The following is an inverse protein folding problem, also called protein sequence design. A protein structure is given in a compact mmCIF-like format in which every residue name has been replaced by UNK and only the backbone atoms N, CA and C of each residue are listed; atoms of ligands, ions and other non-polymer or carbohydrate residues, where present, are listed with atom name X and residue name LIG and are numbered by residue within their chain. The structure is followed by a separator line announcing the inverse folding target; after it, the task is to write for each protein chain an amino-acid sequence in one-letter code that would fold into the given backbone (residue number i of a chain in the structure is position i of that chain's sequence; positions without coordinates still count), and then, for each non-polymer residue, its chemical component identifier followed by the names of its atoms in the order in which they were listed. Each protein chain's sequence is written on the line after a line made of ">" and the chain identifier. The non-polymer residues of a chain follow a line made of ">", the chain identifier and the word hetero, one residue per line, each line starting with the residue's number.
data_IF_241100135026
#
_entry.id   IF_241100135026
#
_cell.length_a   1.000
_cell.length_b   1.000
_cell.length_c   1.000
_cell.angle_alpha   90.00
_cell.angle_beta   90.00
_cell.angle_gamma   90.00
#
_symmetry.space_group_name_H-M   'P 1'
#
loop_
_entity.id
_entity.type
_entity.pdbx_description
1 polymer ?
#
# COMPACT_ATOMS: atom_id res chain seq x y z
N UNK A 1 -10.36 -14.04 11.77
CA UNK A 1 -10.18 -12.90 11.17
C UNK A 1 -11.58 -12.94 10.00
N UNK A 2 -11.61 -11.37 9.72
CA UNK A 2 -12.78 -11.33 8.57
C UNK A 2 -12.07 -11.42 7.31
N UNK A 3 -12.48 -12.00 6.29
CA UNK A 3 -12.42 -12.77 5.21
C UNK A 3 -12.73 -11.08 4.21
N UNK A 4 -11.58 -9.96 3.33
CA UNK A 4 -12.30 -9.94 2.69
C UNK A 4 -12.12 -9.93 1.25
N UNK A 5 -13.23 -9.87 0.66
CA UNK A 5 -13.32 -10.05 -0.89
C UNK A 5 -12.91 -9.68 -1.95
N UNK A 6 -11.61 -9.71 -2.73
CA UNK A 6 -10.83 -10.12 -3.98
C UNK A 6 -11.30 -8.75 -4.24
N UNK A 7 -10.01 -7.30 -4.10
CA UNK A 7 -10.10 -6.26 -5.16
C UNK A 7 -9.98 -6.56 -6.31
N UNK A 8 -10.78 -6.22 -7.55
CA UNK A 8 -10.22 -6.01 -8.94
C UNK A 8 -9.15 -5.36 -9.19
N UNK A 9 -8.34 -5.66 -10.50
CA UNK A 9 -7.45 -4.56 -10.54
C UNK A 9 -7.46 -2.97 -10.56
N UNK A 10 -8.79 -2.47 -11.22
CA UNK A 10 -9.01 -1.27 -11.45
C UNK A 10 -8.67 -0.86 -9.58
N UNK A 11 -9.20 -0.95 -8.90
CA UNK A 11 -9.47 -0.22 -7.31
C UNK A 11 -8.23 -0.79 -6.64
N UNK A 12 -7.29 -1.92 -6.91
CA UNK A 12 -6.30 -2.02 -6.79
C UNK A 12 -5.21 -0.92 -7.21
N UNK A 13 -5.21 -0.81 -8.75
CA UNK A 13 -4.32 0.05 -9.18
C UNK A 13 -4.57 1.56 -8.84
N UNK A 14 -5.79 1.78 -8.27
CA UNK A 14 -6.42 3.46 -8.04
C UNK A 14 -5.49 3.58 -6.75
N UNK A 15 -6.02 2.63 -5.52
CA UNK A 15 -5.61 3.04 -4.45
C UNK A 15 -3.78 2.94 -4.56
N UNK A 16 -3.13 1.93 -5.29
CA UNK A 16 -1.43 2.28 -5.55
C UNK A 16 -1.09 3.36 -5.66
N UNK A 17 -2.04 3.81 -6.98
CA UNK A 17 -1.65 5.06 -7.33
C UNK A 17 -1.68 6.50 -6.48
N UNK A 18 -2.77 6.26 -5.75
CA UNK A 18 -2.72 7.45 -4.82
C UNK A 18 -1.54 7.21 -3.54
N UNK A 19 -1.62 5.97 -3.03
CA UNK A 19 -0.66 5.84 -2.22
C UNK A 19 0.86 6.25 -2.35
N UNK A 20 0.94 5.97 -3.65
CA UNK A 20 2.82 6.00 -4.46
C UNK A 20 2.90 7.15 -5.68
N UNK A 21 1.92 8.08 -5.00
CA UNK A 21 1.95 9.69 -5.48
C UNK A 21 3.30 10.02 -5.55
N UNK A 22 3.35 10.79 -7.20
CA UNK A 22 5.19 11.03 -6.57
C UNK A 22 5.27 12.07 -5.88
N UNK A 23 4.56 13.51 -5.10
CA UNK A 23 5.07 14.26 -4.64
C UNK A 23 4.80 14.44 -3.24
N UNK A 24 3.97 13.50 -2.88
CA UNK A 24 2.86 13.30 -1.58
C UNK A 24 2.63 12.11 -1.22
N UNK A 25 2.69 10.77 -2.08
CA UNK A 25 2.71 9.71 -2.12
C UNK A 25 3.50 9.04 -0.88
N UNK A 26 3.54 7.98 -0.83
CA UNK A 26 4.66 6.86 -0.03
C UNK A 26 6.22 7.20 -0.68
N UNK A 27 7.24 7.00 0.14
CA UNK A 27 8.63 7.11 -0.60
C UNK A 27 8.95 5.29 -0.84
N UNK A 28 10.22 4.94 -1.87
CA UNK A 28 10.15 3.75 -1.94
C UNK A 28 10.98 2.88 -0.96
N UNK A 29 11.48 3.92 0.13
CA UNK A 29 11.60 3.14 1.93
C UNK A 29 10.44 2.65 2.45
N UNK A 30 9.76 3.51 2.37
CA UNK A 30 8.41 3.52 2.99
C UNK A 30 7.26 2.46 2.23
N UNK A 31 7.23 1.77 1.31
CA UNK A 31 6.50 1.12 1.24
C UNK A 31 7.22 -0.13 1.48
N UNK A 32 8.62 -0.18 0.65
CA UNK A 32 9.42 -1.30 1.19
C UNK A 32 9.00 -1.98 2.93
N UNK A 33 9.24 -1.06 3.71
CA UNK A 33 9.19 -1.25 5.38
C UNK A 33 7.47 -1.78 5.31
N UNK A 34 6.42 -0.91 4.60
CA UNK A 34 5.42 -1.52 4.66
C UNK A 34 5.24 -2.65 4.49
N UNK A 35 5.41 -2.94 3.13
CA UNK A 35 5.29 -4.76 2.81
C UNK A 35 5.51 -5.54 3.70
N UNK A 36 6.59 -5.39 4.40
CA UNK A 36 7.60 -5.60 5.48
C UNK A 36 6.99 -6.40 6.10
N UNK A 37 6.50 -5.23 6.84
CA UNK A 37 5.60 -4.95 8.30
C UNK A 37 4.11 -5.81 8.31
N UNK A 38 3.24 -5.83 7.06
CA UNK A 38 2.61 -6.86 6.39
C UNK A 38 2.37 -8.26 5.98
N UNK A 39 3.93 -8.39 6.10
CA UNK A 39 4.57 -9.70 5.71
C UNK A 39 4.21 -9.64 4.10
N UNK A 40 4.29 -9.08 3.10
CA UNK A 40 3.90 -9.43 1.68
C UNK A 40 5.69 -9.02 1.30
N UNK A 41 5.83 -9.83 -0.18
CA UNK A 41 7.49 -9.87 -0.67
C UNK A 41 6.61 -8.73 -1.91
N UNK A 42 8.07 -8.15 -1.97
CA UNK A 42 8.67 -6.67 -2.81
C UNK A 42 8.96 -7.32 -4.50
N UNK A 43 8.24 -7.56 -5.17
CA UNK A 43 8.72 -8.34 -6.04
C UNK A 43 9.45 -7.94 -7.13
N UNK A 44 9.19 -6.53 -7.25
CA UNK A 44 9.25 -5.53 -8.51
C UNK A 44 10.15 -4.57 -7.58
N UNK A 45 11.27 -4.51 -7.23
CA UNK A 45 11.93 -3.16 -6.33
C UNK A 45 12.22 -2.04 -7.68
N UNK A 46 12.61 -2.40 -9.05
CA UNK A 46 13.15 -1.52 -10.08
C UNK A 46 12.15 -0.81 -10.60
N UNK A 47 10.77 -0.94 -10.57
CA UNK A 47 9.82 -0.59 -11.24
C UNK A 47 9.39 0.94 -9.99
N UNK A 48 8.56 1.65 -11.16
CA UNK A 48 7.86 2.71 -10.42
C UNK A 48 7.01 2.58 -9.12
N UNK A 49 7.30 3.52 -8.32
CA UNK A 49 6.27 3.00 -6.72
C UNK A 49 5.24 2.64 -6.60
N UNK A 50 4.12 3.25 -7.75
CA UNK A 50 3.16 2.41 -7.47
C UNK A 50 2.67 0.98 -8.26
N UNK A 51 3.78 0.83 -9.40
CA UNK A 51 3.65 -1.17 -9.65
C UNK A 51 4.20 -1.23 -8.84
N UNK A 52 5.46 -1.40 -8.41
CA UNK A 52 5.73 -1.79 -7.36
C UNK A 52 4.95 -2.37 -6.05
N UNK A 53 4.24 -1.07 -5.88
CA UNK A 53 3.02 -1.73 -4.88
C UNK A 53 2.07 -2.40 -5.43
N UNK A 54 1.49 -2.10 -6.32
CA UNK A 54 0.31 -2.83 -7.15
C UNK A 54 1.25 -4.64 -7.05
N UNK A 55 1.81 -4.91 -7.75
CA UNK A 55 2.83 -5.85 -8.11
C UNK A 55 2.34 -6.94 -7.04
N UNK A 56 3.28 -6.00 -6.09
CA UNK A 56 3.24 -6.96 -4.63
C UNK A 56 1.61 -7.24 -3.97
N UNK A 57 0.88 -6.60 -3.58
CA UNK A 57 -0.38 -6.80 -3.48
C UNK A 57 -1.20 -7.46 -4.22
N UNK A 58 -1.03 -7.27 -5.35
CA UNK A 58 -1.75 -8.62 -6.44
C UNK A 58 -1.10 -10.15 -6.54
N UNK A 59 0.25 -9.64 -6.21
CA UNK A 59 1.06 -11.00 -5.74
C UNK A 59 0.49 -11.83 -4.10
N UNK A 60 -0.37 -10.91 -3.39
CA UNK A 60 -0.30 -11.43 -1.99
C UNK A 60 -1.59 -12.30 -2.36
N UNK A 61 -2.52 -10.85 -2.85
CA UNK A 61 -4.04 -11.56 -3.37
C UNK A 61 -4.19 -12.87 -4.00
N UNK A 62 -3.28 -12.79 -4.91
CA UNK A 62 -3.59 -14.21 -5.65
C UNK A 62 -3.08 -15.22 -5.21
N UNK A 63 -1.68 -15.25 -3.96
CA UNK A 63 -1.34 -16.55 -3.35
C UNK A 63 -2.27 -16.79 -2.10
N UNK A 64 -3.18 -15.69 -1.31
CA UNK A 64 -4.28 -15.95 -0.43
C UNK A 64 -5.23 -16.37 -0.71
N UNK A 65 -5.57 -15.69 -1.85
CA UNK A 65 -7.47 -15.65 -2.20
C UNK A 65 -7.92 -14.89 -1.35
N UNK A 66 -7.38 -13.57 -0.60
CA UNK A 66 -8.14 -12.77 0.15
C UNK A 66 -7.79 -11.02 -0.16
N UNK A 67 -8.40 -10.58 -0.35
CA UNK A 67 -8.09 -8.72 -0.10
C UNK A 67 -7.76 -8.13 1.21
N UNK A 68 -7.50 -8.85 2.16
CA UNK A 68 -7.23 -8.43 3.36
C UNK A 68 -6.05 -7.48 3.43
N UNK A 69 -4.59 -8.10 2.48
CA UNK A 69 -3.27 -7.37 2.25
C UNK A 69 -3.80 -5.93 1.80
N UNK A 70 -4.79 -5.55 0.69
CA UNK A 70 -4.85 -4.10 0.40
C UNK A 70 -5.04 -3.25 1.68
N UNK A 71 -6.05 -4.00 2.86
CA UNK A 71 -6.53 -2.93 3.53
C UNK A 71 -5.59 -2.89 5.11
N UNK A 72 -4.49 -4.09 5.02
CA UNK A 72 -4.00 -4.00 6.17
C UNK A 72 -2.82 -3.27 5.12
N UNK A 73 -2.60 -2.92 4.53
CA UNK A 73 -1.25 -2.13 3.60
C UNK A 73 -1.69 -0.80 4.18
N UNK A 74 -2.91 -0.48 3.55
CA UNK A 74 -3.55 1.37 3.46
C UNK A 74 -3.90 1.30 5.55
N UNK A 75 -4.15 0.74 6.18
CA UNK A 75 -4.22 0.93 7.28
C UNK A 75 -2.93 1.02 8.38
N UNK A 76 -2.31 0.72 7.92
CA UNK A 76 -0.33 0.71 8.41
C UNK A 76 -0.07 1.98 7.59
N UNK A 77 -0.29 2.38 6.15
CA UNK A 77 0.28 3.58 5.39
C UNK A 77 -0.52 4.37 6.18
N UNK A 78 -1.84 4.71 6.85
CA UNK A 78 -2.05 5.72 7.30
C UNK A 78 -2.39 5.99 8.60
N UNK A 79 -1.29 5.55 9.34
CA UNK A 79 -1.04 5.12 10.74
C UNK A 79 -0.77 6.01 11.58
N UNK A 80 -1.67 7.21 12.08
CA UNK A 80 -1.43 8.78 12.19
C UNK A 80 -0.12 9.03 13.16
N UNK A 81 0.53 7.95 13.98
CA UNK A 81 1.62 7.85 14.52
C UNK A 81 2.81 7.54 13.62
N UNK A 82 3.06 7.43 12.38
CA UNK A 82 3.96 7.38 11.55
C UNK A 82 4.01 9.55 10.82
N UNK A 83 3.28 10.06 11.34
CA UNK A 83 3.11 11.63 10.99
C UNK A 83 3.28 12.24 11.83
N UNK A 84 3.57 12.14 13.38
CA UNK A 84 3.93 13.02 14.32
C UNK A 84 4.66 14.03 13.76
N UNK A 85 5.93 14.16 13.25
CA UNK A 85 6.66 14.89 12.81
C UNK A 85 6.03 15.84 11.40
N UNK A 86 4.85 15.55 10.62
CA UNK A 86 4.39 16.22 9.72
C UNK A 86 3.06 15.46 9.50
N UNK A 87 2.19 16.50 10.23
CA UNK A 87 0.68 16.18 10.10
C UNK A 87 0.31 16.48 8.98
N UNK A 88 0.68 17.57 8.24
CA UNK A 88 0.27 17.91 7.01
C UNK A 88 0.05 17.23 5.96
N UNK A 89 1.03 16.29 5.75
CA UNK A 89 1.21 15.00 4.76
C UNK A 89 0.31 14.18 5.27
N UNK A 90 -0.29 13.71 6.64
CA UNK A 90 -1.25 12.85 6.78
C UNK A 90 -2.55 13.11 6.72
N UNK A 91 -2.69 14.48 6.60
CA UNK A 91 -4.31 15.69 5.90
C UNK A 91 -4.53 15.18 4.76
N UNK A 92 -2.93 15.33 3.51
CA UNK A 92 -3.74 15.03 1.99
C UNK A 92 -3.49 13.57 1.58
N UNK A 93 -2.98 12.75 2.33
CA UNK A 93 -3.23 11.46 2.36
C UNK A 93 -4.82 10.68 2.82
N UNK A 94 -5.16 11.41 3.27
CA UNK A 94 -6.50 11.46 3.95
C UNK A 94 -7.82 11.71 3.02
N UNK A 95 -7.24 12.97 2.64
CA UNK A 95 -8.62 13.47 1.83
C UNK A 95 -8.70 12.99 0.57
#
# INVERSE_FOLDING_TARGET
>A
MIRIPLFNSQHLEAACRVLADTERGLSGAQIERLLQEIKVADTSPSMTKWKRLYNALVGAQNQYQVGNHLIMFINRAMNPVNYARDPAVFTWRRD
#
